data_IF_409417833842
#
_entry.id   IF_409417833842
#
_cell.length_a   1.000
_cell.length_b   1.000
_cell.length_c   1.000
_cell.angle_alpha   90.00
_cell.angle_beta   90.00
_cell.angle_gamma   90.00
#
_symmetry.space_group_name_H-M   'P 1'
#
loop_
_entity.id
_entity.type
_entity.pdbx_description
1 polymer ?
#
# COMPACT_ATOMS: atom_id res chain seq x y z
N UNK A 1 17.45 20.26 70.17
CA UNK A 1 17.14 19.35 69.60
C UNK A 1 16.48 20.15 68.36
N UNK A 2 17.20 20.09 67.14
CA UNK A 2 17.51 20.87 65.49
C UNK A 2 16.84 19.52 64.74
N UNK A 3 16.04 18.93 64.18
CA UNK A 3 15.56 18.25 63.07
C UNK A 3 16.07 19.37 61.54
N UNK A 4 17.28 18.85 60.83
CA UNK A 4 17.11 19.11 59.71
C UNK A 4 16.33 18.53 58.56
N UNK A 5 15.37 18.74 58.21
CA UNK A 5 14.54 18.62 56.95
C UNK A 5 15.52 18.70 55.53
N UNK A 6 16.57 17.24 55.61
CA UNK A 6 16.47 17.05 53.99
C UNK A 6 15.50 16.89 53.00
N UNK A 7 15.20 18.08 52.31
CA UNK A 7 14.11 17.60 51.01
C UNK A 7 14.72 17.49 50.21
N UNK A 8 15.17 16.02 49.42
CA UNK A 8 15.38 15.46 48.29
C UNK A 8 14.29 16.23 47.04
N UNK A 9 14.93 17.06 46.47
CA UNK A 9 14.19 16.91 44.96
C UNK A 9 14.31 16.28 44.45
N UNK A 10 13.68 15.35 43.95
CA UNK A 10 13.77 14.58 42.91
C UNK A 10 13.66 15.23 41.15
N UNK A 11 14.41 15.92 40.85
CA UNK A 11 14.44 16.17 39.16
C UNK A 11 14.42 14.82 38.66
N UNK A 12 13.14 15.23 38.29
CA UNK A 12 12.85 14.09 36.82
C UNK A 12 13.51 14.37 35.95
N UNK A 13 14.80 14.10 35.13
CA UNK A 13 15.45 14.41 33.80
C UNK A 13 14.28 13.38 32.99
N UNK A 14 13.30 14.67 32.36
CA UNK A 14 12.57 13.78 31.08
C UNK A 14 13.92 13.82 29.95
N UNK A 15 14.67 12.32 29.48
CA UNK A 15 15.53 12.04 28.93
C UNK A 15 14.43 12.51 27.00
N UNK A 16 14.71 13.53 26.56
CA UNK A 16 13.73 13.88 25.47
C UNK A 16 14.76 13.02 24.76
N UNK A 17 14.48 12.32 23.60
CA UNK A 17 14.76 11.51 22.24
C UNK A 17 15.07 12.64 21.16
N UNK A 18 16.26 12.80 21.19
CA UNK A 18 16.37 13.73 20.22
C UNK A 18 16.22 12.98 18.48
N UNK A 19 15.93 13.30 17.98
CA UNK A 19 15.75 12.76 16.44
C UNK A 19 16.72 14.03 15.74
N UNK A 20 17.54 12.64 14.63
CA UNK A 20 18.89 13.03 14.25
C UNK A 20 18.13 13.59 12.56
N UNK A 21 18.21 14.78 12.13
CA UNK A 21 18.23 15.03 10.74
C UNK A 21 19.49 14.53 9.77
N UNK A 22 19.29 14.18 8.67
CA UNK A 22 20.31 13.73 7.84
C UNK A 22 19.80 14.29 6.28
N UNK A 23 20.64 14.78 5.39
CA UNK A 23 20.81 14.83 4.04
C UNK A 23 21.25 13.77 3.49
N UNK A 24 20.72 12.91 2.36
CA UNK A 24 21.00 12.00 1.55
C UNK A 24 20.27 12.33 0.26
N UNK A 25 21.04 12.81 -0.94
CA UNK A 25 20.85 13.20 -2.19
C UNK A 25 19.54 14.03 -2.41
N UNK A 26 19.92 15.29 -1.75
CA UNK A 26 18.83 16.06 -1.58
C UNK A 26 17.50 16.47 -0.70
N UNK A 27 17.27 14.93 -0.32
CA UNK A 27 16.06 14.26 0.61
C UNK A 27 16.80 14.58 1.94
N UNK A 28 15.85 15.42 2.99
CA UNK A 28 16.16 15.43 4.22
C UNK A 28 14.96 14.34 5.04
N UNK A 29 15.86 13.36 6.11
CA UNK A 29 15.27 12.39 6.28
C UNK A 29 15.82 12.44 7.87
N UNK A 30 14.40 12.47 9.05
CA UNK A 30 14.94 12.59 10.30
C UNK A 30 14.96 10.89 10.69
N UNK A 31 16.04 10.88 11.71
CA UNK A 31 16.22 9.67 12.05
C UNK A 31 15.87 9.66 13.68
N UNK A 32 15.26 8.36 14.21
CA UNK A 32 15.17 8.07 15.92
C UNK A 32 16.43 8.39 16.29
N UNK A 33 17.13 8.53 17.11
CA UNK A 33 18.17 8.59 18.13
C UNK A 33 18.47 6.55 18.08
N UNK A 34 17.49 5.71 18.40
CA UNK A 34 18.27 4.40 18.13
C UNK A 34 18.73 4.02 17.21
N UNK A 35 17.67 4.52 16.19
CA UNK A 35 18.74 4.51 14.31
C UNK A 35 19.89 4.94 14.39
N UNK A 36 20.26 6.12 15.17
CA UNK A 36 21.79 6.96 14.72
C UNK A 36 23.05 5.89 15.91
N UNK A 37 22.54 5.74 17.20
CA UNK A 37 23.19 4.84 18.07
C UNK A 37 23.89 3.55 17.53
N UNK A 38 23.35 3.00 16.64
CA UNK A 38 23.96 1.56 16.66
C UNK A 38 24.76 1.48 15.48
N UNK A 39 25.62 2.38 15.25
CA UNK A 39 27.04 2.45 14.21
C UNK A 39 25.89 2.00 12.59
N UNK A 40 25.20 1.90 12.25
CA UNK A 40 24.54 1.37 11.58
C UNK A 40 24.38 2.10 10.17
N UNK A 41 24.99 1.82 9.16
CA UNK A 41 24.89 2.43 7.66
C UNK A 41 23.38 3.16 7.04
N UNK A 42 22.53 3.96 8.02
CA UNK A 42 21.63 4.52 7.42
C UNK A 42 21.03 5.11 6.34
N UNK A 43 22.56 5.37 5.39
CA UNK A 43 22.42 5.70 3.70
C UNK A 43 22.25 4.42 2.76
N UNK A 44 22.98 3.02 3.64
CA UNK A 44 22.67 2.08 2.71
C UNK A 44 20.95 1.46 3.23
N UNK A 45 20.94 1.84 4.45
CA UNK A 45 19.36 1.57 4.49
C UNK A 45 18.49 2.27 4.09
N UNK A 46 18.37 3.75 3.85
CA UNK A 46 17.73 4.39 2.92
C UNK A 46 17.74 4.17 1.67
N UNK A 47 18.90 3.95 1.35
CA UNK A 47 19.09 3.44 -0.48
C UNK A 47 18.32 2.23 -0.81
N UNK A 48 18.28 1.28 0.55
CA UNK A 48 17.35 0.10 0.23
C UNK A 48 16.20 0.09 0.52
N UNK A 49 15.38 1.16 0.68
CA UNK A 49 14.04 1.32 0.96
C UNK A 49 13.61 1.80 0.00
N UNK A 50 14.69 3.25 -0.22
CA UNK A 50 13.92 3.57 -1.46
C UNK A 50 13.61 2.62 -2.82
N UNK A 51 14.66 1.81 -2.94
CA UNK A 51 14.86 0.75 -3.89
C UNK A 51 14.12 -0.16 -3.91
N UNK A 52 13.26 -0.45 -2.69
CA UNK A 52 12.59 -1.92 -2.40
C UNK A 52 11.50 -1.82 -3.33
N UNK A 53 11.27 -3.20 -3.73
CA UNK A 53 10.96 -3.88 -4.48
C UNK A 53 9.66 -5.24 -3.95
N UNK A 54 10.37 -5.17 -2.60
CA UNK A 54 9.25 -6.21 -2.08
C UNK A 54 7.70 -6.39 -2.18
N UNK A 55 7.39 -5.20 -1.35
CA UNK A 55 5.73 -5.20 -1.35
C UNK A 55 5.18 -5.34 -2.87
N UNK A 56 5.69 -5.24 -4.07
CA UNK A 56 5.17 -5.79 -4.91
C UNK A 56 5.73 -6.94 -5.21
N UNK A 57 6.81 -7.83 -4.91
CA UNK A 57 6.77 -8.76 -4.98
C UNK A 57 5.93 -10.13 -3.84
N UNK A 58 5.51 -9.62 -3.13
CA UNK A 58 4.21 -9.96 -2.50
C UNK A 58 3.71 -10.45 -2.78
N UNK A 59 2.68 -9.46 -3.57
CA UNK A 59 1.70 -9.48 -4.65
C UNK A 59 1.70 -9.88 -5.90
N UNK A 60 3.21 -10.52 -6.21
CA UNK A 60 4.05 -11.38 -7.52
C UNK A 60 4.03 -13.20 -6.67
N UNK A 61 3.91 -12.98 -5.89
CA UNK A 61 4.33 -14.48 -5.20
C UNK A 61 2.75 -15.23 -5.07
N UNK A 62 1.99 -14.49 -5.13
CA UNK A 62 0.53 -14.77 -5.15
C UNK A 62 0.08 -15.94 -6.68
N UNK A 63 0.76 -15.11 -7.74
CA UNK A 63 1.00 -15.89 -8.84
C UNK A 63 1.20 -17.28 -8.98
N UNK A 64 2.20 -17.82 -8.03
CA UNK A 64 2.74 -18.97 -7.70
C UNK A 64 2.34 -20.34 -6.76
N UNK A 65 1.16 -19.71 -6.21
CA UNK A 65 0.87 -20.50 -4.79
C UNK A 65 -0.61 -20.59 -5.03
N UNK A 66 -0.94 -21.62 -4.43
CA UNK A 66 -2.87 -21.63 -4.33
C UNK A 66 -2.62 -20.93 -2.46
N UNK A 67 -4.41 -20.57 -2.70
CA UNK A 67 -4.73 -19.83 -1.51
C UNK A 67 -6.00 -19.60 -1.69
N UNK A 68 -6.50 -19.73 -0.06
CA UNK A 68 -8.07 -19.30 -0.19
C UNK A 68 -8.21 -17.80 0.35
N UNK A 69 -9.45 -17.45 -0.22
CA UNK A 69 -9.65 -15.95 0.16
C UNK A 69 -10.99 -15.50 0.76
N UNK A 70 -11.47 -14.75 1.77
CA UNK A 70 -12.81 -14.11 2.07
C UNK A 70 -12.64 -12.62 1.62
N UNK A 71 -13.78 -12.15 0.55
CA UNK A 71 -13.78 -10.78 0.09
C UNK A 71 -15.11 -9.97 0.25
N UNK A 72 -14.98 -8.78 1.08
CA UNK A 72 -15.51 -7.96 0.97
C UNK A 72 -15.80 -6.98 0.77
N UNK A 73 -16.64 -6.72 -0.45
CA UNK A 73 -16.90 -5.53 -1.21
C UNK A 73 -17.69 -4.47 -1.10
N UNK A 74 -18.03 -3.42 -0.66
CA UNK A 74 -19.54 -2.67 -0.46
C UNK A 74 -19.15 -1.64 -1.35
N UNK A 75 -20.41 -1.23 -2.22
CA UNK A 75 -20.26 0.51 -3.16
C UNK A 75 -21.22 0.83 -2.06
N UNK A 76 -20.87 2.53 -1.65
CA UNK A 76 -21.50 3.36 -1.06
C UNK A 76 -22.47 4.35 -1.75
N UNK A 77 -23.83 4.73 -1.33
CA UNK A 77 -23.80 6.16 -1.97
C UNK A 77 -23.33 7.77 -1.02
N UNK A 78 -23.68 8.55 -1.80
CA UNK A 78 -23.62 9.82 -1.47
C UNK A 78 -23.50 9.94 0.31
N UNK A 79 -24.52 9.22 1.04
CA UNK A 79 -24.61 9.16 2.45
C UNK A 79 -23.59 8.22 3.40
N UNK A 80 -23.02 6.97 2.30
CA UNK A 80 -21.91 5.99 3.15
C UNK A 80 -23.18 5.23 3.51
N UNK A 81 -24.00 4.79 2.92
CA UNK A 81 -24.87 3.69 3.18
C UNK A 81 -24.52 2.66 1.72
N UNK A 82 -24.95 1.31 2.43
CA UNK A 82 -24.48 0.23 1.04
C UNK A 82 -25.65 0.27 0.24
N UNK A 83 -25.52 0.46 -1.09
CA UNK A 83 -26.05 0.32 -1.74
C UNK A 83 -26.16 -0.86 -3.01
N UNK A 84 -24.66 -1.82 -3.33
CA UNK A 84 -24.53 -2.76 -3.60
C UNK A 84 -23.20 -3.59 -2.32
N UNK A 85 -23.34 -4.73 -2.87
CA UNK A 85 -22.36 -5.29 -2.32
C UNK A 85 -22.04 -6.47 -2.53
N UNK A 86 -20.71 -7.36 -2.41
CA UNK A 86 -19.93 -8.41 -2.92
C UNK A 86 -19.50 -9.16 -1.79
N UNK A 87 -19.79 -10.51 -1.00
CA UNK A 87 -19.11 -11.37 -0.52
C UNK A 87 -18.83 -12.37 -0.65
N UNK A 88 -17.67 -12.88 -1.09
CA UNK A 88 -17.14 -14.31 -1.50
C UNK A 88 -15.90 -14.70 -0.71
N UNK A 89 -16.38 -16.29 -0.89
CA UNK A 89 -14.89 -17.24 -0.64
C UNK A 89 -14.48 -17.89 -1.94
N UNK A 90 -13.25 -17.19 -2.20
CA UNK A 90 -12.48 -18.01 -3.11
C UNK A 90 -11.51 -18.86 -2.44
N UNK A 91 -11.36 -20.07 -4.08
CA UNK A 91 -10.14 -20.43 -3.66
C UNK A 91 -9.09 -20.74 -4.90
N UNK A 92 -8.22 -20.41 -4.89
CA UNK A 92 -6.69 -20.07 -5.96
C UNK A 92 -6.49 -21.95 -5.74
N UNK A 93 -6.38 -22.99 -6.66
CA UNK A 93 -5.68 -23.54 -7.06
C UNK A 93 -4.26 -23.72 -7.69
N UNK A 94 -3.52 -23.66 -7.79
CA UNK A 94 -2.34 -23.66 -8.56
C UNK A 94 -1.65 -25.40 -8.76
N UNK A 95 -1.81 -26.13 -10.17
CA UNK A 95 -1.75 -27.16 -10.52
C UNK A 95 -0.63 -27.26 -11.87
N UNK A 96 0.65 -27.58 -12.37
CA UNK A 96 1.03 -27.96 -13.10
C UNK A 96 1.85 -26.54 -14.07
N UNK A 97 2.15 -25.48 -12.94
CA UNK A 97 2.27 -24.53 -13.49
C UNK A 97 1.46 -23.43 -13.79
N UNK A 98 0.19 -24.03 -13.64
CA UNK A 98 -1.11 -22.95 -13.84
C UNK A 98 -1.65 -22.74 -12.93
N UNK A 99 -2.71 -21.66 -12.85
CA UNK A 99 -3.76 -21.63 -11.78
C UNK A 99 -5.16 -21.04 -12.20
N UNK A 100 -6.25 -21.65 -11.06
CA UNK A 100 -7.53 -21.46 -11.85
C UNK A 100 -8.23 -20.88 -10.52
N UNK A 101 -8.82 -20.46 -10.37
CA UNK A 101 -10.16 -20.27 -9.39
C UNK A 101 -11.73 -20.72 -9.29
N UNK A 102 -11.96 -21.35 -8.14
CA UNK A 102 -12.82 -21.79 -7.34
C UNK A 102 -13.90 -20.90 -6.64
N UNK A 103 -14.90 -20.30 -6.76
CA UNK A 103 -15.71 -19.69 -6.22
C UNK A 103 -16.85 -20.49 -4.81
N UNK A 104 -16.00 -20.53 -3.97
CA UNK A 104 -17.11 -21.34 -3.23
C UNK A 104 -17.92 -21.19 -2.51
N UNK A 105 -18.53 -19.79 -2.46
CA UNK A 105 -19.39 -19.12 -1.39
C UNK A 105 -19.51 -17.39 -2.36
N UNK A 106 -20.68 -17.20 -2.85
CA UNK A 106 -20.97 -15.82 -3.41
C UNK A 106 -22.06 -15.33 -2.99
N UNK A 107 -21.87 -13.73 -2.15
CA UNK A 107 -23.64 -13.32 -1.72
C UNK A 107 -23.43 -11.80 -2.22
N UNK A 108 -24.43 -11.74 -2.78
CA UNK A 108 -24.62 -10.16 -3.31
C UNK A 108 -26.18 -9.72 -3.08
N UNK A 109 -25.70 -8.04 -2.77
CA UNK A 109 -26.41 -7.30 -2.92
C UNK A 109 -26.85 -6.07 -3.49
N UNK A 110 -27.79 -5.30 -4.22
CA UNK A 110 -28.03 -4.18 -4.62
C UNK A 110 -27.76 -4.58 -6.39
N UNK A 111 -27.63 -3.94 -7.13
CA UNK A 111 -26.62 -3.83 -8.30
C UNK A 111 -25.29 -4.12 -8.63
N UNK A 112 -25.01 -4.84 -8.00
CA UNK A 112 -23.24 -5.31 -7.90
C UNK A 112 -22.85 -5.21 -9.47
N UNK A 113 -23.90 -6.44 -9.84
CA UNK A 113 -23.76 -7.41 -11.32
C UNK A 113 -25.38 -6.92 -12.42
N UNK A 114 -24.42 -6.55 -13.54
CA UNK A 114 -25.71 -6.58 -14.66
C UNK A 114 -26.32 -7.89 -14.83
N UNK A 115 -26.98 -8.08 -16.02
CA UNK A 115 -27.75 -9.49 -16.77
C UNK A 115 -26.84 -10.16 -17.04
N UNK A 116 -25.67 -9.32 -17.77
CA UNK A 116 -23.90 -10.38 -18.13
C UNK A 116 -24.06 -10.74 -17.18
N UNK A 117 -24.01 -10.48 -15.90
CA UNK A 117 -22.99 -10.64 -14.91
C UNK A 117 -21.45 -10.18 -15.11
N UNK A 118 -21.48 -9.18 -15.55
CA UNK A 118 -20.44 -7.89 -15.45
C UNK A 118 -20.48 -7.39 -14.04
N UNK A 119 -19.09 -6.85 -13.64
CA UNK A 119 -19.46 -5.59 -13.13
C UNK A 119 -20.15 -4.27 -13.17
N UNK A 120 -20.92 -3.88 -12.56
CA UNK A 120 -21.59 -2.23 -12.41
C UNK A 120 -20.51 -1.50 -12.41
N UNK A 121 -19.51 -1.83 -11.31
CA UNK A 121 -18.78 -0.40 -10.98
C UNK A 121 -17.18 -0.99 -11.15
N UNK A 122 -16.61 0.02 -11.58
CA UNK A 122 -15.17 0.23 -12.06
C UNK A 122 -14.31 -0.55 -10.69
N UNK A 123 -14.59 -0.36 -9.68
CA UNK A 123 -13.66 -0.08 -8.19
C UNK A 123 -13.34 -2.13 -8.00
N UNK A 124 -14.79 -2.91 -7.81
CA UNK A 124 -14.87 -4.28 -8.25
C UNK A 124 -14.33 -4.76 -9.01
N UNK A 125 -14.14 -4.45 -10.67
CA UNK A 125 -13.67 -4.73 -11.66
C UNK A 125 -11.82 -4.87 -11.50
N UNK A 126 -11.99 -3.58 -11.10
CA UNK A 126 -10.52 -3.58 -10.69
C UNK A 126 -9.70 -4.53 -9.86
N UNK A 127 -10.48 -4.64 -8.23
CA UNK A 127 -10.40 -5.57 -7.46
C UNK A 127 -10.16 -7.16 -8.03
N UNK A 128 -11.32 -7.46 -8.94
CA UNK A 128 -11.45 -8.73 -9.60
C UNK A 128 -10.38 -8.99 -10.49
N UNK A 129 -9.58 -8.10 -11.41
CA UNK A 129 -8.37 -8.06 -12.07
C UNK A 129 -7.26 -7.86 -11.33
N UNK A 130 -7.08 -7.59 -9.72
CA UNK A 130 -5.79 -7.79 -9.17
C UNK A 130 -5.97 -9.54 -8.74
N UNK A 131 -7.18 -9.89 -7.97
CA UNK A 131 -6.64 -11.01 -7.05
C UNK A 131 -7.55 -11.90 -7.74
N UNK A 132 -8.25 -11.88 -8.54
CA UNK A 132 -9.76 -13.49 -9.44
C UNK A 132 -8.45 -13.82 -10.09
N UNK A 133 -8.82 -15.19 -10.64
CA UNK A 133 -8.03 -15.43 -11.33
C UNK A 133 -9.04 -16.20 -12.30
N UNK A 134 -9.51 -15.75 -13.91
CA UNK A 134 -10.73 -15.72 -14.51
C UNK A 134 -9.98 -16.63 -15.42
N UNK A 135 -10.85 -18.09 -15.80
CA UNK A 135 -9.96 -19.40 -16.42
C UNK A 135 -9.06 -19.76 -16.13
N UNK A 136 -8.07 -20.12 -16.77
CA UNK A 136 -7.00 -21.16 -16.55
C UNK A 136 -5.68 -20.45 -16.72
N UNK A 137 -4.73 -20.28 -16.31
CA UNK A 137 -3.76 -19.33 -16.52
C UNK A 137 -2.49 -19.97 -15.97
N UNK A 138 -1.59 -20.13 -17.04
CA UNK A 138 -0.22 -20.47 -17.41
C UNK A 138 0.84 -19.92 -17.36
N UNK A 139 2.13 -20.62 -16.69
CA UNK A 139 3.53 -19.87 -17.10
C UNK A 139 3.88 -18.76 -16.57
N UNK A 140 3.04 -18.32 -15.52
CA UNK A 140 3.23 -17.22 -14.38
C UNK A 140 4.30 -17.20 -14.12
N UNK A 141 5.02 -16.44 -13.42
CA UNK A 141 6.45 -16.44 -12.28
C UNK A 141 5.98 -15.12 -11.43
N UNK A 142 7.00 -15.25 -10.47
CA UNK A 142 6.71 -14.37 -9.50
C UNK A 142 8.35 -13.51 -9.63
N UNK A 143 8.95 -13.15 -10.89
CA UNK A 143 10.18 -12.50 -10.75
C UNK A 143 9.40 -11.10 -10.86
N UNK A 144 10.00 -9.65 -10.38
CA UNK A 144 9.84 -8.54 -10.02
C UNK A 144 11.56 -8.05 -10.79
N UNK A 145 11.16 -7.57 -11.99
CA UNK A 145 12.52 -6.78 -12.80
C UNK A 145 12.08 -5.60 -12.82
N UNK A 146 12.81 -4.40 -11.38
CA UNK A 146 12.82 -3.18 -11.21
C UNK A 146 11.39 -2.72 -10.68
N UNK A 147 10.69 -1.77 -11.16
CA UNK A 147 9.94 -0.91 -10.58
C UNK A 147 8.52 -0.75 -11.69
N UNK A 148 9.10 -1.15 -12.56
CA UNK A 148 8.09 -0.46 -13.96
C UNK A 148 7.29 -2.02 -14.22
N UNK A 149 5.89 -1.66 -14.08
CA UNK A 149 4.76 -2.70 -15.03
C UNK A 149 4.94 -2.22 -16.41
N UNK A 150 5.13 -3.30 -17.04
CA UNK A 150 4.94 -2.80 -18.52
C UNK A 150 3.25 -2.61 -18.92
N UNK A 151 3.43 -1.10 -19.82
CA UNK A 151 2.00 -0.55 -20.69
C UNK A 151 2.31 -0.57 -21.73
N UNK A 152 3.53 -1.29 -22.21
CA UNK A 152 3.60 -1.34 -24.01
C UNK A 152 2.12 -2.24 -24.20
N UNK A 153 1.34 -1.92 -25.71
CA UNK A 153 0.73 -2.78 -26.53
C UNK A 153 -0.51 -3.04 -25.44
N UNK A 154 -0.67 -1.77 -24.97
CA UNK A 154 -1.92 -1.96 -24.49
C UNK A 154 -2.26 -0.35 -24.98
N UNK A 155 -3.93 0.30 -24.97
CA UNK A 155 -4.29 1.36 -25.32
C UNK A 155 -5.71 1.64 -24.88
N UNK A 156 -6.13 3.29 -25.04
CA UNK A 156 -7.50 3.41 -24.18
C UNK A 156 -7.48 2.87 -22.79
N UNK A 157 -8.69 2.57 -22.83
CA UNK A 157 -9.34 2.41 -20.89
C UNK A 157 -8.13 0.51 -20.62
N UNK A 158 -8.22 -0.45 -21.31
CA UNK A 158 -6.82 -0.98 -20.61
C UNK A 158 -5.66 -0.64 -19.98
N UNK A 159 -5.36 0.56 -20.69
CA UNK A 159 -3.81 1.02 -20.30
C UNK A 159 -4.53 2.00 -18.65
N UNK A 160 -5.79 2.85 -18.95
CA UNK A 160 -5.82 3.01 -17.77
C UNK A 160 -6.10 2.52 -16.71
N UNK A 161 -6.81 1.27 -16.88
CA UNK A 161 -7.05 0.32 -15.92
C UNK A 161 -5.17 -0.83 -15.34
N UNK A 162 -4.50 -0.54 -16.24
CA UNK A 162 -3.33 -0.82 -15.71
C UNK A 162 -2.16 0.17 -14.80
N UNK A 163 -2.66 1.10 -15.33
CA UNK A 163 -1.95 2.48 -14.84
C UNK A 163 -3.05 2.86 -13.14
N UNK A 164 -3.91 2.48 -12.93
CA UNK A 164 -4.68 2.93 -11.67
C UNK A 164 -4.32 1.20 -10.84
N UNK A 165 -3.91 -0.02 -11.40
CA UNK A 165 -3.50 -1.11 -10.60
C UNK A 165 -1.68 -0.82 -9.99
N UNK A 166 -0.86 0.54 -10.78
CA UNK A 166 0.19 0.58 -10.38
C UNK A 166 0.11 0.82 -8.96
N UNK A 167 -1.25 2.38 -8.82
CA UNK A 167 -1.07 2.87 -8.04
C UNK A 167 -0.99 2.17 -6.81
N UNK A 168 -2.26 0.72 -6.86
CA UNK A 168 -1.75 -0.31 -5.85
C UNK A 168 -0.68 -0.92 -5.21
N UNK A 169 0.02 -1.12 -6.34
CA UNK A 169 1.17 -2.11 -6.16
C UNK A 169 2.24 -0.96 -6.32
N UNK A 170 2.32 -0.10 -6.13
CA UNK A 170 3.84 0.51 -6.21
C UNK A 170 3.62 1.88 -5.85
N UNK A 171 2.68 1.97 -4.74
CA UNK A 171 2.45 3.94 -4.36
C UNK A 171 3.98 4.25 -3.99
N UNK A 172 3.71 5.63 -4.43
CA UNK A 172 5.23 6.53 -4.16
C UNK A 172 6.35 6.36 -5.23
N UNK A 173 5.82 5.91 -6.43
CA UNK A 173 6.76 6.05 -7.70
C UNK A 173 5.75 6.12 -8.47
N UNK A 174 6.61 6.60 -9.88
CA UNK A 174 6.03 7.33 -11.09
C UNK A 174 5.82 6.60 -11.82
N UNK A 175 3.84 6.90 -12.66
CA UNK A 175 3.35 6.14 -13.03
C UNK A 175 3.53 6.80 -14.48
N UNK A 176 3.83 6.13 -15.44
CA UNK A 176 3.82 6.54 -17.06
C UNK A 176 2.72 7.03 -17.34
N UNK A 177 2.06 8.09 -17.93
CA UNK A 177 1.39 8.30 -18.70
C UNK A 177 -0.06 8.71 -18.00
N UNK A 178 -0.35 8.96 -16.59
CA UNK A 178 -1.23 9.21 -15.93
C UNK A 178 -1.31 11.08 -16.37
N UNK A 179 -2.57 11.58 -16.69
CA UNK A 179 -1.92 13.17 -17.28
C UNK A 179 -2.27 13.67 -15.78
N UNK A 180 -1.31 14.48 -15.55
CA UNK A 180 -1.50 15.95 -14.29
C UNK A 180 -0.63 15.00 -12.77
N UNK A 181 -1.16 13.96 -12.55
CA UNK A 181 -0.37 13.12 -11.11
C UNK A 181 0.55 12.03 -11.54
N UNK A 182 1.20 11.69 -13.04
CA UNK A 182 2.16 10.48 -13.13
C UNK A 182 3.46 10.97 -12.34
N UNK A 183 3.77 12.18 -12.59
CA UNK A 183 5.36 12.08 -11.81
C UNK A 183 4.62 12.85 -10.81
N UNK A 184 3.63 13.60 -9.79
CA UNK A 184 3.71 13.59 -8.87
C UNK A 184 3.36 12.90 -7.54
N UNK A 185 3.69 11.75 -8.09
CA UNK A 185 3.54 10.35 -7.45
C UNK A 185 4.85 10.01 -6.79
N UNK A 186 5.66 10.05 -7.30
CA UNK A 186 7.15 9.60 -7.21
C UNK A 186 7.55 10.96 -5.84
N UNK A 187 7.87 9.70 -5.04
CA UNK A 187 8.05 10.23 -3.75
C UNK A 187 9.97 10.36 -3.38
N UNK A 188 10.55 9.67 -4.38
CA UNK A 188 11.93 10.46 -4.19
C UNK A 188 12.78 10.93 -5.80
N UNK A 189 11.60 11.50 -6.64
CA UNK A 189 12.30 12.40 -6.96
C UNK A 189 13.03 13.32 -6.83
N UNK A 190 13.61 14.54 -7.36
CA UNK A 190 14.64 15.59 -6.89
C UNK A 190 13.35 16.41 -6.29
N UNK A 191 11.97 16.58 -6.96
CA UNK A 191 11.75 17.92 -5.56
C UNK A 191 10.64 17.30 -4.90
N UNK A 192 10.17 16.05 -4.68
CA UNK A 192 9.99 15.49 -3.48
C UNK A 192 10.35 15.85 -2.49
N UNK A 193 11.44 16.27 -1.93
CA UNK A 193 12.73 16.41 -0.55
C UNK A 193 11.92 17.71 -0.23
N UNK A 194 11.56 18.94 -1.62
CA UNK A 194 10.73 20.12 -0.96
C UNK A 194 9.34 20.00 -0.09
N UNK A 195 8.55 18.88 -0.77
CA UNK A 195 7.01 18.74 -0.48
C UNK A 195 6.61 17.68 1.09
N UNK A 196 8.21 16.87 0.92
CA UNK A 196 7.20 15.77 1.90
C UNK A 196 7.98 15.70 3.08
N UNK A 197 8.41 14.97 4.10
CA UNK A 197 9.40 14.59 5.28
C UNK A 197 9.19 13.17 5.15
N UNK A 198 10.42 13.12 5.22
CA UNK A 198 10.86 11.30 5.20
C UNK A 198 11.41 11.10 7.03
N UNK A 199 10.58 10.17 7.64
CA UNK A 199 10.96 9.58 9.01
C UNK A 199 11.64 8.11 9.08
N UNK A 200 12.28 7.77 9.96
CA UNK A 200 13.10 6.41 10.07
C UNK A 200 12.96 6.34 11.22
N UNK A 201 11.91 5.17 11.89
CA UNK A 201 11.95 4.82 13.57
C UNK A 201 12.38 3.17 13.67
N UNK A 202 12.69 3.02 14.78
CA UNK A 202 12.67 1.60 15.47
C UNK A 202 11.17 1.29 16.33
N UNK A 203 10.48 -0.38 15.60
CA UNK A 203 9.29 0.05 16.30
C UNK A 203 8.77 -1.32 16.82
N UNK A 204 8.37 -1.93 17.46
CA UNK A 204 7.34 -3.08 17.72
C UNK A 204 6.23 -3.09 16.70
N UNK A 205 6.11 -4.46 15.56
CA UNK A 205 5.04 -4.55 14.84
C UNK A 205 5.07 -6.48 15.44
N UNK A 206 3.78 -6.41 15.93
CA UNK A 206 3.45 -7.71 15.95
C UNK A 206 4.19 -8.60 16.85
N UNK A 207 4.84 -8.37 17.86
CA UNK A 207 5.87 -9.22 18.69
C UNK A 207 7.40 -8.96 17.65
N UNK A 208 7.45 -7.83 16.68
CA UNK A 208 8.86 -8.09 15.71
C UNK A 208 9.41 -7.02 15.83
N UNK A 209 10.37 -6.69 15.84
CA UNK A 209 11.18 -4.94 16.05
C UNK A 209 11.26 -5.06 14.43
N UNK A 210 10.51 -3.95 14.20
CA UNK A 210 11.03 -3.37 12.79
C UNK A 210 11.16 -2.22 12.46
N UNK A 211 11.67 -1.40 11.46
CA UNK A 211 11.86 -0.50 10.66
C UNK A 211 10.67 0.36 10.51
N UNK A 212 10.03 1.54 10.88
CA UNK A 212 9.04 2.19 10.54
C UNK A 212 9.82 3.32 9.68
N UNK A 213 9.28 3.37 8.53
CA UNK A 213 9.40 4.55 7.55
C UNK A 213 8.18 5.54 7.39
N UNK A 214 7.93 6.64 7.39
CA UNK A 214 6.57 7.12 7.05
C UNK A 214 7.39 8.61 6.04
N UNK A 215 6.08 8.74 5.60
CA UNK A 215 6.51 9.45 4.27
C UNK A 215 5.25 10.79 4.29
N UNK A 216 5.47 11.92 5.18
CA UNK A 216 4.00 12.62 4.81
C UNK A 216 4.46 14.43 4.08
N UNK A 217 3.38 14.54 3.86
CA UNK A 217 3.44 16.08 3.39
C UNK A 217 4.27 16.90 4.51
N UNK A 218 5.00 18.07 4.20
CA UNK A 218 5.29 18.78 4.46
C UNK A 218 4.15 20.08 5.49
N UNK A 219 4.00 20.45 6.52
CA UNK A 219 3.08 20.90 6.90
C UNK A 219 2.52 22.76 6.20
N UNK A 220 3.47 22.90 5.44
CA UNK A 220 3.19 24.28 4.83
C UNK A 220 2.90 23.74 3.08
N UNK A 221 2.98 22.43 3.17
CA UNK A 221 2.88 21.90 1.62
C UNK A 221 1.52 20.71 1.50
N UNK A 222 0.84 20.76 2.87
CA UNK A 222 -0.50 20.10 2.74
C UNK A 222 -1.84 20.22 2.01
N UNK A 223 -1.39 21.53 1.42
CA UNK A 223 -2.82 22.10 0.33
C UNK A 223 -2.21 22.14 -0.89
N UNK A 224 -1.07 21.73 -0.83
CA UNK A 224 -0.28 22.00 -2.59
C UNK A 224 -1.21 21.39 -3.27
N UNK A 225 -0.83 21.56 -4.65
CA UNK A 225 -1.44 20.94 -6.17
C UNK A 225 -0.27 20.20 -6.39
N UNK A 226 0.28 19.59 -5.82
CA UNK A 226 1.93 18.89 -6.18
C UNK A 226 2.07 17.91 -5.25
N UNK A 227 0.84 17.95 -4.06
CA UNK A 227 0.92 16.61 -2.89
C UNK A 227 -0.75 15.87 -3.42
N UNK A 228 0.26 14.72 -3.87
CA UNK A 228 -0.66 13.69 -3.77
C UNK A 228 -1.21 12.56 -3.34
N UNK A 229 0.31 12.26 -2.35
CA UNK A 229 0.92 11.29 -1.55
C UNK A 229 0.05 11.95 -0.26
N UNK A 230 -0.93 11.50 0.57
CA UNK A 230 -1.29 12.43 1.65
C UNK A 230 -0.44 11.66 3.08
N UNK A 231 -0.36 10.23 2.83
CA UNK A 231 0.49 9.72 3.94
C UNK A 231 1.09 8.21 3.04
N UNK A 232 2.36 7.91 4.01
CA UNK A 232 2.52 6.34 3.50
C UNK A 232 3.44 6.11 4.52
N UNK A 233 3.30 4.89 5.18
CA UNK A 233 3.71 4.51 6.59
C UNK A 233 4.07 3.11 6.36
N UNK A 234 5.60 2.71 6.12
CA UNK A 234 5.64 0.98 5.73
C UNK A 234 6.61 0.61 7.07
N UNK A 235 6.16 -0.63 7.00
CA UNK A 235 7.27 -1.64 8.43
C UNK A 235 8.11 -3.00 7.88
N UNK A 236 9.20 -2.33 7.93
CA UNK A 236 10.31 -3.02 7.27
C UNK A 236 10.40 -4.30 8.26
N UNK A 237 10.99 -5.18 8.00
CA UNK A 237 11.58 -6.33 8.83
C UNK A 237 13.12 -5.98 9.16
N UNK A 238 13.32 -5.70 10.33
CA UNK A 238 14.94 -5.40 10.45
C UNK A 238 16.20 -6.62 10.22
N UNK A 239 15.75 -7.51 9.95
CA UNK A 239 16.99 -8.06 9.57
C UNK A 239 16.96 -8.28 7.96
N UNK A 240 15.44 -8.37 7.50
CA UNK A 240 15.35 -8.65 5.97
C UNK A 240 15.30 -7.81 4.69
N UNK A 241 14.64 -6.74 5.24
CA UNK A 241 14.23 -5.13 5.04
C UNK A 241 12.86 -5.65 4.04
N UNK A 242 12.27 -6.62 4.06
CA UNK A 242 11.08 -7.17 3.54
C UNK A 242 10.30 -6.53 4.49
N UNK A 243 9.26 -5.85 3.61
CA UNK A 243 7.81 -5.57 3.94
C UNK A 243 6.76 -5.96 4.50
N UNK A 244 6.73 -5.94 5.69
CA UNK A 244 5.57 -6.65 6.57
C UNK A 244 4.13 -5.82 6.61
N UNK A 245 4.04 -4.61 6.48
CA UNK A 245 2.67 -4.09 6.28
C UNK A 245 2.92 -2.48 5.58
N UNK A 246 1.88 -2.32 5.24
CA UNK A 246 2.32 -0.80 4.05
C UNK A 246 0.79 -0.41 4.38
N UNK A 247 0.98 0.94 5.07
CA UNK A 247 -0.41 1.70 4.74
C UNK A 247 -0.33 2.64 3.99
N UNK A 248 -0.96 3.30 3.23
CA UNK A 248 -1.07 4.98 2.70
C UNK A 248 -2.46 5.58 2.26
N UNK A 249 -2.16 6.81 2.03
CA UNK A 249 -3.75 7.60 1.29
C UNK A 249 -2.85 8.42 0.84
N UNK A 250 -4.29 8.30 -0.33
CA UNK A 250 -3.62 9.25 -2.05
C UNK A 250 -4.64 9.72 -1.67
N UNK A 251 -4.80 11.31 -2.45
CA UNK A 251 -5.93 12.47 -2.64
C UNK A 251 -5.27 13.18 -3.88
N UNK A 252 -6.39 13.26 -4.66
CA UNK A 252 -5.95 14.39 -5.72
C UNK A 252 -7.71 15.22 -5.82
N UNK A 253 -7.40 16.64 -6.60
CA UNK A 253 -8.41 17.20 -6.90
C UNK A 253 -8.01 17.98 -8.26
N UNK A 254 -8.51 17.83 -9.32
CA UNK A 254 -7.83 18.40 -10.58
C UNK A 254 -9.16 18.55 -11.62
N UNK A 255 -10.39 18.23 -10.90
CA UNK A 255 -11.56 18.50 -12.44
C UNK A 255 -11.79 17.01 -13.26
N UNK A 256 -10.33 16.48 -13.46
CA UNK A 256 -10.90 15.03 -14.79
C UNK A 256 -10.26 13.98 -13.70
N UNK A 257 -9.48 14.60 -12.41
CA UNK A 257 -9.36 13.00 -12.06
C UNK A 257 -9.61 13.47 -10.45
N UNK A 258 -10.48 13.24 -9.93
CA UNK A 258 -11.40 13.01 -8.42
C UNK A 258 -10.74 12.07 -7.17
N UNK A 259 -9.86 11.73 -6.56
CA UNK A 259 -9.86 10.57 -5.93
C UNK A 259 -9.81 11.14 -4.37
N UNK A 260 -10.07 9.98 -3.35
CA UNK A 260 -9.29 9.91 -2.24
C UNK A 260 -9.67 8.63 -1.78
N UNK A 261 -8.27 8.09 -1.40
CA UNK A 261 -8.38 6.50 -1.32
C UNK A 261 -7.38 6.83 0.02
N UNK A 262 -7.52 4.98 0.58
CA UNK A 262 -6.73 4.65 1.52
C UNK A 262 -6.22 3.25 1.20
N UNK A 263 -4.99 2.53 1.48
CA UNK A 263 -5.07 1.33 2.11
C UNK A 263 -3.85 0.76 3.10
N UNK A 264 -4.82 -0.36 3.51
CA UNK A 264 -3.39 -1.04 4.29
C UNK A 264 -3.83 -2.50 4.36
N UNK A 265 -2.23 -3.01 3.95
CA UNK A 265 -1.58 -3.83 3.56
C UNK A 265 -0.86 -4.83 4.36
N UNK A 266 -1.19 -5.80 5.06
CA UNK A 266 -0.63 -6.42 6.12
C UNK A 266 0.24 -7.80 5.43
N UNK A 267 1.52 -8.27 5.81
CA UNK A 267 1.98 -9.39 4.64
C UNK A 267 1.60 -10.35 5.79
N UNK A 268 2.42 -11.68 5.36
CA UNK A 268 2.57 -13.09 6.33
C UNK A 268 3.88 -13.48 5.41
N UNK A 269 4.28 -14.55 5.76
CA UNK A 269 5.20 -15.67 5.62
C UNK A 269 4.79 -16.51 5.24
N UNK A 270 4.37 -17.86 4.09
CA UNK A 270 4.37 -19.04 3.63
C UNK A 270 6.06 -19.68 3.05
N UNK A 271 6.12 -20.19 3.71
CA UNK A 271 7.18 -21.41 2.86
C UNK A 271 8.96 -20.03 2.66
N UNK A 272 9.10 -18.90 3.06
CA UNK A 272 9.73 -18.22 2.64
C UNK A 272 10.02 -17.10 2.02
N UNK A 273 8.82 -17.41 0.92
CA UNK A 273 7.94 -16.36 0.46
C UNK A 273 7.01 -15.24 1.43
N UNK A 274 6.91 -13.67 1.16
CA UNK A 274 6.77 -12.89 1.46
C UNK A 274 5.04 -12.69 1.07
N UNK A 275 4.06 -12.98 1.24
CA UNK A 275 2.56 -12.75 0.82
C UNK A 275 1.58 -11.90 1.26
N UNK A 276 0.64 -10.84 0.63
CA UNK A 276 -0.52 -10.70 1.38
C UNK A 276 -1.27 -11.45 2.18
N UNK A 277 -1.70 -10.67 3.67
CA UNK A 277 -2.88 -11.30 4.56
C UNK A 277 -3.81 -11.02 4.02
N UNK A 278 -4.28 -9.75 4.56
CA UNK A 278 -5.03 -8.71 5.05
C UNK A 278 -5.05 -7.29 3.95
N UNK A 279 -5.47 -7.15 3.23
CA UNK A 279 -6.33 -5.95 2.25
C UNK A 279 -7.16 -4.84 3.31
N UNK A 280 -7.28 -4.09 3.41
CA UNK A 280 -7.95 -2.70 3.62
C UNK A 280 -8.42 -1.60 2.80
N UNK A 281 -9.52 -1.59 1.94
CA UNK A 281 -9.19 -0.60 1.41
C UNK A 281 -10.12 0.71 1.25
N UNK A 282 -10.14 1.99 1.20
CA UNK A 282 -11.14 3.05 1.09
C UNK A 282 -11.18 3.80 0.26
N UNK A 283 -12.17 4.09 -0.49
CA UNK A 283 -11.52 4.65 -2.13
C UNK A 283 -12.90 5.62 -1.79
N UNK A 284 -13.16 6.69 -2.84
CA UNK A 284 -13.97 7.75 -3.27
C UNK A 284 -13.38 8.21 -4.50
N UNK A 285 -13.49 7.70 -5.78
CA UNK A 285 -13.16 8.25 -7.20
C UNK A 285 -14.18 8.64 -7.88
N UNK A 286 -13.65 10.00 -8.65
CA UNK A 286 -14.33 10.55 -9.86
C UNK A 286 -13.88 10.42 -10.77
N UNK A 287 -13.98 9.80 -12.17
CA UNK A 287 -13.21 9.51 -13.29
C UNK A 287 -14.21 10.11 -14.55
N UNK A 288 -13.32 10.50 -15.32
CA UNK A 288 -14.07 10.73 -16.74
C UNK A 288 -14.56 9.97 -17.11
N UNK A 289 -15.88 9.97 -17.86
CA UNK A 289 -16.24 9.24 -18.02
C UNK A 289 -17.41 7.95 -17.29
N UNK A 290 -16.93 8.12 -16.01
CA UNK A 290 -17.61 6.83 -15.32
C UNK A 290 -18.52 8.16 -13.99
N UNK A 291 -19.43 7.16 -13.39
CA UNK A 291 -20.26 8.00 -12.28
C UNK A 291 -19.03 7.70 -11.16
N UNK A 292 -19.26 8.21 -10.66
CA UNK A 292 -18.41 8.52 -9.33
C UNK A 292 -18.87 7.45 -8.48
N UNK A 293 -17.39 6.73 -7.55
CA UNK A 293 -17.84 5.85 -6.92
C UNK A 293 -17.49 5.77 -5.52
N UNK A 294 -18.23 5.44 -4.92
CA UNK A 294 -17.54 5.50 -3.23
C UNK A 294 -17.62 3.78 -2.80
N UNK A 295 -16.38 3.04 -2.31
CA UNK A 295 -16.05 1.80 -2.47
C UNK A 295 -15.45 2.01 -0.60
N UNK A 296 -15.46 0.51 -0.28
CA UNK A 296 -15.08 -0.27 0.69
C UNK A 296 -14.25 -1.85 0.44
N UNK A 297 -13.64 -2.18 1.06
CA UNK A 297 -13.19 -3.56 0.59
C UNK A 297 -12.25 -3.79 1.98
N UNK A 298 -12.86 -5.39 1.85
CA UNK A 298 -11.69 -6.14 2.96
C UNK A 298 -11.36 -7.70 1.84
N UNK A 299 -10.22 -7.93 2.01
CA UNK A 299 -9.68 -9.35 1.68
C UNK A 299 -8.76 -9.73 2.51
N UNK A 300 -8.89 -10.89 2.99
CA UNK A 300 -7.97 -11.61 3.82
C UNK A 300 -8.15 -13.19 3.02
N UNK A 301 -6.40 -13.10 2.94
CA UNK A 301 -6.13 -14.26 2.61
C UNK A 301 -5.21 -15.57 3.30
N UNK A 302 -5.35 -16.57 2.95
CA UNK A 302 -5.44 -17.93 4.18
C UNK A 302 -5.03 -19.09 3.62
N UNK A 303 -4.82 -20.31 4.17
CA UNK A 303 -4.53 -21.40 3.78
C UNK A 303 -3.90 -21.19 2.44
N UNK A 304 -2.29 -20.90 2.32
CA UNK A 304 -2.12 -21.11 1.33
C UNK A 304 -0.77 -22.12 0.77
N UNK A 305 -0.69 -22.71 -0.58
CA UNK A 305 0.08 -24.17 -0.48
C UNK A 305 0.61 -23.72 -1.88
N UNK A 306 1.42 -24.70 -2.41
CA UNK A 306 2.45 -24.65 -3.23
C UNK A 306 2.33 -25.57 -4.23
#
# INVERSE_FOLDING_TARGET
>A
MRYFFVCLLLISFRSFSQDTTVIIDEHRFTLAEVVVRNNFNYRTLLTQIQNDTSFYKAFRNLRVLGFSSYNDIKMLDKKGAVKASLFSKTRQNRIDGCRTMDVLEENTTGDFYDRKKEYNYLTPELYAGLFFTKGKVCGENNIVKGHTMSLSNKSGMEKHKEQLKMLFFNPGKKIPGIPFIGDKLDLYDEDAHKLYDYKLDVVEFHGTLSYLFSITPKEEKINSDRVVVDQMVTWFDLKTLEVLARNYSLSYKAGVYDFDVSMEVEMTKFEGLTVPKILRYKGDWDVIFKKRERAIFTATLFDFKK
#
